data_IF_808619772943
#
_entry.id   IF_808619772943
#
_cell.length_a   1.000
_cell.length_b   1.000
_cell.length_c   1.000
_cell.angle_alpha   90.00
_cell.angle_beta   90.00
_cell.angle_gamma   90.00
#
_symmetry.space_group_name_H-M   'P 1'
#
loop_
_entity.id
_entity.type
_entity.pdbx_description
1 polymer ?
#
# COMPACT_ATOMS: atom_id res chain seq x y z
N UNK A 1 9.18 -1.45 -39.30
CA UNK A 1 8.33 -0.62 -38.38
C UNK A 1 9.74 0.45 -37.45
N UNK A 2 9.25 2.03 -37.62
CA UNK A 2 9.79 3.03 -37.43
C UNK A 2 10.24 2.32 -35.70
N UNK A 3 11.04 1.71 -35.14
CA UNK A 3 10.47 2.31 -33.33
C UNK A 3 10.74 3.61 -33.14
N UNK A 4 10.01 4.11 -32.82
CA UNK A 4 9.26 5.43 -31.96
C UNK A 4 10.20 5.79 -31.09
N UNK A 5 10.59 6.28 -31.04
CA UNK A 5 11.36 6.83 -29.78
C UNK A 5 10.54 7.16 -28.30
N UNK A 6 10.09 7.31 -28.71
CA UNK A 6 8.43 7.72 -27.98
C UNK A 6 8.08 6.60 -26.90
N UNK A 7 7.75 5.15 -27.59
CA UNK A 7 7.19 3.81 -26.94
C UNK A 7 8.12 3.24 -26.05
N UNK A 8 9.42 3.74 -25.90
CA UNK A 8 10.49 3.48 -24.96
C UNK A 8 9.87 4.35 -23.79
N UNK A 9 9.19 5.35 -23.58
CA UNK A 9 8.89 6.03 -22.36
C UNK A 9 7.60 5.09 -21.67
N UNK A 10 8.17 4.96 -20.45
CA UNK A 10 6.73 4.06 -19.92
C UNK A 10 5.42 4.84 -19.87
N UNK A 11 4.26 4.49 -20.44
CA UNK A 11 3.08 5.13 -20.19
C UNK A 11 2.54 5.05 -22.09
N UNK A 12 3.41 5.21 -22.42
CA UNK A 12 3.52 5.84 -24.35
C UNK A 12 3.49 4.17 -25.21
N UNK A 13 2.35 3.53 -25.43
CA UNK A 13 2.50 2.43 -26.20
C UNK A 13 1.93 3.07 -27.56
N UNK A 14 2.19 2.43 -28.35
CA UNK A 14 2.29 2.46 -30.01
C UNK A 14 0.67 3.63 -30.13
N UNK A 15 -0.28 3.10 -30.23
CA UNK A 15 -1.27 4.15 -30.46
C UNK A 15 -1.26 5.70 -29.46
N UNK A 16 -0.60 6.06 -28.68
CA UNK A 16 -0.44 6.80 -28.34
C UNK A 16 0.58 7.86 -28.54
N UNK A 17 1.83 7.33 -29.08
CA UNK A 17 3.32 7.53 -29.73
C UNK A 17 2.72 8.01 -31.31
N UNK A 18 1.50 7.36 -32.06
CA UNK A 18 0.96 8.25 -33.35
C UNK A 18 0.41 9.44 -33.20
N UNK A 19 -0.75 9.33 -31.95
CA UNK A 19 -1.22 10.50 -31.35
C UNK A 19 -0.19 11.83 -30.83
N UNK A 20 0.91 11.74 -30.47
CA UNK A 20 1.72 13.02 -30.23
C UNK A 20 2.58 12.75 -31.56
N UNK A 21 3.14 11.97 -32.42
CA UNK A 21 3.39 12.19 -33.58
C UNK A 21 2.69 13.18 -34.45
N UNK A 22 1.61 13.00 -34.46
CA UNK A 22 0.21 13.97 -35.11
C UNK A 22 0.22 15.52 -34.35
N UNK A 23 0.43 15.61 -33.21
CA UNK A 23 0.61 16.62 -32.54
C UNK A 23 1.78 17.60 -32.79
N UNK A 24 2.71 16.97 -33.56
CA UNK A 24 4.22 17.61 -33.75
C UNK A 24 5.32 16.83 -32.60
N UNK A 25 4.74 16.35 -31.82
CA UNK A 25 5.77 15.51 -30.52
C UNK A 25 6.39 14.57 -31.45
N UNK A 26 7.69 14.48 -31.07
CA UNK A 26 8.33 13.24 -31.66
C UNK A 26 9.99 12.90 -30.95
N UNK A 27 10.43 14.02 -30.07
CA UNK A 27 11.18 13.74 -29.26
C UNK A 27 11.27 13.00 -27.87
N UNK A 28 11.38 13.42 -27.18
CA UNK A 28 11.50 13.61 -26.01
C UNK A 28 12.03 14.65 -25.18
N UNK A 29 12.32 15.44 -25.78
CA UNK A 29 12.84 16.92 -25.46
C UNK A 29 11.24 17.67 -25.84
N UNK A 30 10.51 17.78 -26.70
CA UNK A 30 9.35 17.59 -27.03
C UNK A 30 8.02 17.59 -25.91
N UNK A 31 8.59 16.08 -25.22
CA UNK A 31 7.62 15.71 -24.50
C UNK A 31 7.93 16.46 -23.12
N UNK A 32 9.14 16.38 -22.92
CA UNK A 32 9.34 17.33 -21.44
C UNK A 32 8.85 19.13 -21.18
N UNK A 33 8.75 19.53 -22.49
CA UNK A 33 9.10 21.02 -22.65
C UNK A 33 7.52 20.94 -22.62
N UNK A 34 6.12 20.26 -23.42
CA UNK A 34 5.01 20.09 -23.68
C UNK A 34 4.43 20.54 -21.97
N UNK A 35 3.44 21.35 -22.27
CA UNK A 35 2.91 21.31 -20.85
C UNK A 35 2.08 20.47 -20.31
N UNK A 36 1.62 20.11 -19.01
CA UNK A 36 0.65 19.19 -18.53
C UNK A 36 -0.40 19.01 -18.92
N UNK A 37 -0.85 20.29 -18.90
CA UNK A 37 -2.48 20.52 -19.60
C UNK A 37 -2.28 19.97 -20.81
N UNK A 38 -1.44 20.48 -21.93
CA UNK A 38 -1.30 20.17 -23.29
C UNK A 38 -1.32 18.68 -23.88
N UNK A 39 -0.41 17.54 -22.57
CA UNK A 39 -0.29 16.77 -22.64
C UNK A 39 -1.49 15.57 -22.53
N UNK A 40 -2.32 16.57 -21.14
CA UNK A 40 -3.68 15.52 -20.47
C UNK A 40 -4.08 16.10 -22.01
N UNK A 41 -4.83 17.10 -21.96
CA UNK A 41 -5.41 17.27 -23.37
C UNK A 41 -5.64 16.12 -24.68
N UNK A 42 -4.45 15.37 -24.51
CA UNK A 42 -4.21 14.37 -25.69
C UNK A 42 -5.20 13.04 -25.76
N UNK A 43 -5.91 12.89 -26.43
CA UNK A 43 -6.58 11.73 -26.45
C UNK A 43 -6.45 10.48 -25.97
N UNK A 44 -7.08 9.54 -24.26
CA UNK A 44 -6.52 8.60 -24.26
C UNK A 44 -5.04 8.81 -23.17
N UNK A 45 -4.59 10.24 -23.04
CA UNK A 45 -3.46 10.02 -21.90
C UNK A 45 -4.73 10.98 -20.89
N UNK A 46 -4.96 12.15 -20.81
CA UNK A 46 -5.73 12.72 -19.36
C UNK A 46 -4.26 12.77 -18.52
N UNK A 47 -5.29 13.21 -17.09
CA UNK A 47 -3.98 14.23 -16.20
C UNK A 47 -3.35 13.47 -15.53
N UNK A 48 -3.54 12.23 -15.04
CA UNK A 48 -2.93 11.03 -14.63
C UNK A 48 -2.14 10.61 -15.00
N UNK A 49 -1.74 9.88 -16.73
CA UNK A 49 -1.42 9.38 -17.13
C UNK A 49 0.09 10.99 -17.82
N UNK A 50 -0.38 12.19 -18.26
CA UNK A 50 -0.06 13.18 -18.39
C UNK A 50 1.00 13.15 -17.83
N UNK A 51 1.03 13.25 -15.88
CA UNK A 51 1.56 12.89 -15.01
C UNK A 51 3.17 12.00 -14.98
N UNK A 52 2.70 10.50 -15.21
CA UNK A 52 3.53 9.54 -14.89
C UNK A 52 4.55 9.73 -16.61
N UNK A 53 3.98 10.52 -17.13
CA UNK A 53 4.35 10.32 -18.85
C UNK A 53 5.84 11.45 -18.65
N UNK A 54 5.35 12.44 -17.73
CA UNK A 54 6.54 13.94 -17.53
C UNK A 54 7.46 13.03 -16.88
N UNK A 55 7.00 12.39 -15.72
CA UNK A 55 8.29 11.82 -14.56
C UNK A 55 9.16 10.63 -15.60
N UNK A 56 8.41 9.97 -16.62
CA UNK A 56 9.52 8.67 -16.87
C UNK A 56 10.24 10.03 -18.36
N UNK A 57 9.92 10.68 -18.68
CA UNK A 57 10.26 11.77 -19.40
C UNK A 57 12.04 12.18 -18.72
N UNK A 58 11.55 12.71 -17.49
CA UNK A 58 12.51 13.38 -16.55
C UNK A 58 13.57 12.62 -16.45
N UNK A 59 12.96 11.20 -16.18
CA UNK A 59 14.21 10.21 -15.84
C UNK A 59 14.97 9.51 -16.88
N UNK A 60 14.60 9.97 -18.06
CA UNK A 60 15.38 9.47 -19.38
C UNK A 60 16.13 10.00 -19.54
N UNK A 61 16.03 11.78 -19.14
CA UNK A 61 16.81 12.85 -19.88
C UNK A 61 18.15 13.10 -18.48
N UNK A 62 17.59 13.03 -16.94
CA UNK A 62 18.63 12.72 -16.52
C UNK A 62 19.29 11.50 -16.44
N UNK A 63 19.82 10.65 -17.10
CA UNK A 63 20.30 9.66 -17.31
C UNK A 63 21.68 9.50 -18.75
N UNK A 64 21.12 10.85 -19.43
CA UNK A 64 22.24 11.08 -20.97
C UNK A 64 23.43 12.38 -20.39
N UNK A 65 23.16 12.98 -19.84
CA UNK A 65 24.09 13.95 -18.75
C UNK A 65 25.26 12.91 -17.79
N UNK A 66 26.04 12.50 -18.45
CA UNK A 66 27.21 11.97 -18.22
C UNK A 66 29.08 12.15 -18.66
N UNK A 67 29.43 13.33 -18.24
CA UNK A 67 30.77 13.86 -18.64
C UNK A 67 31.47 14.64 -19.72
N UNK A 68 32.28 15.37 -19.77
CA UNK A 68 33.16 16.06 -18.01
C UNK A 68 33.58 17.25 -18.59
N UNK A 69 33.86 17.98 -17.33
CA UNK A 69 34.03 19.35 -16.53
C UNK A 69 35.11 20.41 -18.10
N UNK A 70 35.42 21.66 -17.55
CA UNK A 70 35.73 22.00 -16.19
C UNK A 70 34.88 23.84 -16.09
N UNK A 71 34.64 24.07 -14.90
CA UNK A 71 35.30 25.42 -14.33
C UNK A 71 34.13 27.02 -14.12
N UNK A 72 33.72 26.69 -13.14
CA UNK A 72 33.10 27.98 -12.03
C UNK A 72 31.89 28.67 -12.02
N UNK A 73 31.10 28.15 -11.41
CA UNK A 73 31.11 29.26 -10.04
C UNK A 73 29.64 28.98 -9.17
N UNK A 74 29.89 28.85 -8.12
CA UNK A 74 28.45 28.73 -7.06
C UNK A 74 27.33 28.88 -7.22
N UNK A 75 26.93 27.73 -6.51
CA UNK A 75 25.60 27.56 -5.63
C UNK A 75 25.40 25.89 -5.68
N UNK A 76 25.14 25.66 -4.63
CA UNK A 76 24.56 23.65 -3.56
C UNK A 76 24.69 22.77 -4.67
N UNK A 77 26.00 22.00 -4.46
CA UNK A 77 25.70 20.35 -4.40
C UNK A 77 24.65 19.68 -3.21
N UNK A 78 23.83 19.43 -3.58
CA UNK A 78 23.62 18.07 -3.04
C UNK A 78 24.12 17.02 -3.17
N UNK A 79 24.23 16.38 -2.81
CA UNK A 79 25.36 14.87 -2.76
C UNK A 79 24.14 14.03 -2.64
N UNK A 80 24.17 13.41 -3.66
CA UNK A 80 22.97 11.85 -3.54
C UNK A 80 23.28 10.99 -2.79
N UNK A 81 24.58 10.84 -1.93
CA UNK A 81 24.18 10.22 -0.40
C UNK A 81 23.65 11.15 0.44
N UNK A 82 22.98 12.16 0.79
CA UNK A 82 22.75 12.56 1.12
C UNK A 82 20.86 12.26 1.51
N UNK A 83 20.25 11.46 0.37
CA UNK A 83 18.97 11.21 0.35
C UNK A 83 18.78 9.67 0.95
N UNK A 84 20.18 9.01 0.67
CA UNK A 84 20.43 7.41 1.69
C UNK A 84 20.51 8.13 3.65
N UNK A 85 21.22 9.26 3.49
CA UNK A 85 21.68 9.30 4.79
C UNK A 85 20.79 10.34 5.45
N UNK A 86 19.58 10.70 4.66
CA UNK A 86 18.57 11.77 5.44
C UNK A 86 17.54 10.90 5.27
N UNK A 87 17.28 9.28 4.68
CA UNK A 87 16.70 8.40 4.93
C UNK A 87 17.10 7.27 6.34
N UNK A 88 18.23 7.22 6.33
CA UNK A 88 19.04 6.62 7.69
C UNK A 88 19.23 7.24 8.90
N UNK A 89 18.76 9.00 8.38
CA UNK A 89 18.98 9.59 9.59
C UNK A 89 17.21 10.15 9.98
N UNK A 90 16.35 10.21 9.00
CA UNK A 90 14.99 9.93 9.73
C UNK A 90 14.39 8.50 9.95
N UNK A 91 14.91 7.25 9.60
CA UNK A 91 15.01 5.78 10.61
C UNK A 91 15.20 5.94 11.98
N UNK A 92 16.69 7.14 11.91
CA UNK A 92 17.27 7.16 13.54
C UNK A 92 16.31 8.04 14.23
N UNK A 93 15.41 9.12 13.79
CA UNK A 93 14.83 10.08 14.21
C UNK A 93 13.28 8.87 14.59
N UNK A 94 13.03 8.01 13.66
CA UNK A 94 11.82 7.35 13.83
C UNK A 94 12.85 6.43 15.19
N UNK A 95 12.55 6.56 16.27
CA UNK A 95 12.57 5.97 17.98
C UNK A 95 12.74 4.58 17.00
N UNK A 96 13.83 3.60 17.45
CA UNK A 96 13.79 2.56 17.33
C UNK A 96 12.53 1.78 17.98
N UNK A 97 12.37 2.03 18.80
CA UNK A 97 10.89 1.30 19.96
C UNK A 97 9.93 1.46 19.10
N UNK A 98 9.54 2.80 18.34
CA UNK A 98 8.07 2.96 17.23
C UNK A 98 8.07 2.10 16.11
N UNK A 99 9.75 2.06 15.41
CA UNK A 99 9.86 1.54 14.16
C UNK A 99 9.71 -0.13 14.64
N UNK A 100 9.76 -0.89 15.47
CA UNK A 100 9.66 -2.06 16.67
C UNK A 100 8.22 -2.27 16.48
N UNK A 101 7.40 -1.24 16.84
CA UNK A 101 6.40 -1.29 17.41
C UNK A 101 5.21 -1.10 15.54
N UNK A 102 5.12 -0.41 15.20
CA UNK A 102 5.00 -0.21 13.89
C UNK A 102 4.92 -1.60 13.04
N UNK A 103 6.25 -2.07 13.07
CA UNK A 103 6.35 -3.87 12.50
C UNK A 103 5.54 -4.68 13.31
N UNK A 104 5.62 -4.55 14.57
CA UNK A 104 4.95 -5.81 15.57
C UNK A 104 3.44 -5.36 15.00
N UNK A 105 2.69 -4.15 15.24
CA UNK A 105 1.40 -4.05 14.49
C UNK A 105 1.37 -4.45 13.68
N UNK A 106 1.64 -4.37 12.25
CA UNK A 106 1.65 -4.89 11.01
C UNK A 106 1.79 -6.28 11.20
N UNK A 107 2.43 -7.00 11.83
CA UNK A 107 2.60 -8.58 11.45
C UNK A 107 1.38 -9.26 12.43
N UNK A 108 1.11 -8.84 13.04
CA UNK A 108 -0.10 -8.81 14.43
C UNK A 108 -1.28 -8.18 13.41
N UNK A 109 -1.76 -7.79 12.56
CA UNK A 109 -2.79 -7.26 11.57
C UNK A 109 -3.16 -8.55 10.85
N UNK A 110 -1.74 -8.61 10.07
CA UNK A 110 -1.49 -9.78 9.03
C UNK A 110 -2.14 -10.98 9.55
N UNK A 111 -1.36 -11.43 10.70
CA UNK A 111 -1.60 -13.38 10.86
C UNK A 111 -2.99 -13.21 11.58
N UNK A 112 -3.35 -11.86 11.95
CA UNK A 112 -5.26 -11.97 12.24
C UNK A 112 -5.98 -12.18 10.93
N UNK A 113 -5.36 -11.53 9.81
CA UNK A 113 -6.24 -11.64 8.35
C UNK A 113 -5.90 -12.69 8.23
N UNK A 114 -5.04 -13.69 7.90
CA UNK A 114 -4.71 -15.03 7.61
C UNK A 114 -5.14 -16.01 8.55
N UNK A 115 -5.12 -15.63 9.95
CA UNK A 115 -6.12 -16.71 10.69
C UNK A 115 -8.00 -16.80 10.11
N UNK A 116 -7.88 -15.53 9.92
CA UNK A 116 -10.04 -15.16 9.84
C UNK A 116 -9.85 -15.98 8.60
N UNK A 117 -8.74 -15.99 7.32
CA UNK A 117 -9.39 -16.53 6.02
C UNK A 117 -9.01 -17.68 5.93
N UNK A 118 -7.95 -18.68 6.40
CA UNK A 118 -7.77 -19.91 7.25
C UNK A 118 -9.57 -20.73 7.85
N UNK A 119 -9.82 -19.85 8.60
CA UNK A 119 -10.81 -20.14 9.19
C UNK A 119 -11.65 -20.53 8.14
N UNK A 120 -12.47 -19.77 7.21
CA UNK A 120 -13.32 -19.19 6.18
C UNK A 120 -13.26 -20.65 5.44
N UNK A 121 -12.17 -20.74 5.02
CA UNK A 121 -11.70 -22.31 4.63
C UNK A 121 -12.22 -23.34 5.14
N UNK A 122 -11.83 -23.70 6.55
CA UNK A 122 -11.46 -24.47 7.02
C UNK A 122 -13.23 -24.89 7.59
N UNK A 123 -14.20 -23.73 7.59
CA UNK A 123 -15.49 -23.74 7.70
C UNK A 123 -16.54 -24.50 6.73
N UNK A 124 -16.03 -23.93 5.15
CA UNK A 124 -16.60 -24.24 4.22
C UNK A 124 -17.14 -25.36 3.78
N UNK A 125 -16.76 -26.88 4.60
CA UNK A 125 -17.23 -28.32 4.70
C UNK A 125 -18.16 -28.34 5.53
N UNK A 126 -18.57 -27.90 6.58
CA UNK A 126 -19.79 -27.87 7.86
C UNK A 126 -20.92 -27.83 7.46
N UNK A 127 -21.33 -28.96 6.91
CA UNK A 127 -22.67 -29.51 6.16
C UNK A 127 -23.60 -29.69 7.54
N UNK A 128 -23.48 -29.37 8.63
CA UNK A 128 -24.15 -29.89 9.66
C UNK A 128 -25.21 -29.11 9.87
N UNK A 129 -26.50 -29.02 9.99
CA UNK A 129 -27.15 -27.87 10.56
C UNK A 129 -27.10 -27.33 11.32
N UNK A 130 -26.53 -27.71 12.81
CA UNK A 130 -26.39 -26.93 13.98
C UNK A 130 -25.41 -26.13 14.04
N UNK A 131 -24.35 -26.03 13.40
CA UNK A 131 -23.29 -24.96 13.41
C UNK A 131 -23.46 -23.81 12.13
N UNK A 132 -24.80 -23.85 10.87
CA UNK A 132 -24.63 -23.27 10.39
C UNK A 132 -25.31 -21.60 10.27
N UNK A 133 -25.91 -21.20 11.89
CA UNK A 133 -26.07 -20.14 12.11
C UNK A 133 -24.63 -19.11 13.04
N UNK A 134 -24.11 -20.30 13.22
CA UNK A 134 -22.22 -19.54 14.31
C UNK A 134 -21.68 -19.17 12.80
N UNK A 135 -21.81 -20.05 11.85
CA UNK A 135 -20.86 -20.20 11.18
C UNK A 135 -20.93 -18.80 9.79
N UNK A 136 -22.59 -18.58 9.24
CA UNK A 136 -23.01 -17.30 8.90
C UNK A 136 -22.72 -16.13 9.72
N UNK A 137 -22.73 -16.13 11.18
CA UNK A 137 -22.22 -15.35 11.85
C UNK A 137 -20.80 -14.44 11.96
N UNK A 138 -20.30 -15.54 12.19
CA UNK A 138 -18.67 -15.85 12.13
C UNK A 138 -18.24 -15.23 10.09
N UNK A 139 -18.74 -15.70 9.23
CA UNK A 139 -18.07 -14.99 7.88
C UNK A 139 -18.84 -13.89 7.88
N UNK A 140 -20.27 -12.74 7.92
CA UNK A 140 -20.36 -12.28 8.20
C UNK A 140 -19.58 -10.95 9.22
N UNK A 141 -19.30 -11.35 10.05
CA UNK A 141 -18.06 -10.24 11.20
C UNK A 141 -16.60 -10.22 10.33
N UNK A 142 -16.45 -11.63 10.31
CA UNK A 142 -15.31 -12.04 9.36
C UNK A 142 -14.68 -10.54 8.30
N UNK A 143 -15.92 -10.81 7.07
CA UNK A 143 -16.13 -9.37 6.44
C UNK A 143 -15.74 -7.92 6.91
N UNK A 144 -16.59 -8.08 7.63
CA UNK A 144 -16.40 -6.18 8.52
C UNK A 144 -15.56 -6.10 9.12
N UNK A 145 -14.90 -7.05 9.91
CA UNK A 145 -13.51 -7.08 10.65
C UNK A 145 -12.38 -6.97 9.42
N UNK A 146 -12.57 -7.63 8.55
CA UNK A 146 -11.12 -7.47 7.08
C UNK A 146 -11.14 -5.97 6.60
N UNK A 147 -12.59 -5.51 6.46
CA UNK A 147 -12.55 -3.97 6.24
C UNK A 147 -11.74 -3.12 6.96
N UNK A 148 -11.72 -3.32 8.38
CA UNK A 148 -11.71 -2.05 9.06
C UNK A 148 -9.98 -2.83 9.39
N UNK A 149 -9.58 -3.81 9.43
CA UNK A 149 -8.29 -4.33 9.03
C UNK A 149 -7.69 -3.39 8.42
N UNK A 150 -7.94 -3.73 6.88
CA UNK A 150 -7.62 -3.06 5.74
C UNK A 150 -7.09 -1.32 5.92
N UNK A 151 -8.52 -0.89 6.75
CA UNK A 151 -8.50 0.90 6.83
C UNK A 151 -7.59 1.02 8.33
N UNK A 152 -7.11 0.29 9.21
CA UNK A 152 -6.27 0.07 10.23
C UNK A 152 -4.72 0.45 9.48
N UNK A 153 -4.53 -0.31 8.29
CA UNK A 153 -3.07 -0.90 7.89
C UNK A 153 -2.85 0.48 6.66
N UNK A 154 -4.19 1.34 6.58
CA UNK A 154 -3.48 2.28 5.88
C UNK A 154 -3.12 3.76 6.39
N UNK A 155 -3.74 3.90 7.39
CA UNK A 155 -3.10 4.66 8.49
C UNK A 155 -2.56 4.69 9.51
N UNK A 156 -1.96 3.28 9.77
CA UNK A 156 -0.81 2.84 10.37
C UNK A 156 0.07 3.51 10.94
N UNK A 157 1.21 4.33 9.67
CA UNK A 157 1.71 4.58 10.05
C UNK A 157 1.62 6.19 10.66
N UNK A 158 0.69 6.32 10.57
CA UNK A 158 0.01 8.42 11.26
C UNK A 158 0.08 7.98 12.54
N UNK A 159 -0.13 6.61 12.93
CA UNK A 159 -0.88 6.12 14.46
C UNK A 159 0.11 6.84 15.78
N UNK A 160 -0.11 6.92 17.06
CA UNK A 160 0.68 7.39 17.98
C UNK A 160 0.97 6.08 18.05
N UNK A 161 2.46 6.23 19.32
CA UNK A 161 3.20 4.92 19.34
C UNK A 161 2.17 3.81 20.38
N UNK A 162 1.00 4.70 21.45
CA UNK A 162 0.34 3.93 22.02
C UNK A 162 -1.12 2.88 21.54
N UNK A 163 -1.35 3.89 20.23
CA UNK A 163 -2.06 3.30 19.22
C UNK A 163 -1.83 1.91 18.87
N UNK A 164 -0.64 1.91 17.81
CA UNK A 164 0.49 0.79 17.71
C UNK A 164 0.59 -0.16 18.62
N UNK A 165 0.93 0.16 19.62
CA UNK A 165 0.86 -0.80 20.95
C UNK A 165 -0.02 -1.38 21.30
N UNK A 166 -1.51 -1.16 21.32
CA UNK A 166 -2.82 -1.75 21.58
C UNK A 166 -3.55 -2.03 21.02
N UNK A 167 -3.37 -1.64 19.03
CA UNK A 167 -4.11 -3.02 18.14
C UNK A 167 -2.74 -4.15 18.34
N UNK A 168 -1.15 -4.18 18.32
CA UNK A 168 -0.48 -5.27 18.59
C UNK A 168 -0.95 -6.59 19.76
N UNK A 169 -1.66 -5.96 20.91
CA UNK A 169 -1.87 -6.32 21.99
C UNK A 169 -3.47 -7.15 21.66
N UNK A 170 -4.38 -6.30 20.82
CA UNK A 170 -5.32 -6.88 20.94
C UNK A 170 -5.58 -7.90 19.31
N UNK A 171 -5.08 -7.80 18.96
CA UNK A 171 -4.52 -8.41 17.41
C UNK A 171 -3.94 -10.29 17.77
N UNK A 172 -2.54 -9.99 18.93
CA UNK A 172 -2.44 -10.85 19.01
C UNK A 172 -3.47 -11.78 20.54
N UNK A 173 -3.90 -11.24 21.12
CA UNK A 173 -4.81 -11.95 21.97
C UNK A 173 -5.94 -12.75 21.18
N UNK A 174 -6.57 -11.55 20.08
CA UNK A 174 -7.39 -12.31 19.00
C UNK A 174 -7.34 -13.68 18.62
N UNK A 175 -5.91 -13.28 17.61
CA UNK A 175 -5.15 -14.23 16.80
C UNK A 175 -5.11 -15.57 17.73
N UNK A 176 -4.42 -15.93 19.17
CA UNK A 176 -4.46 -16.99 19.96
C UNK A 176 -6.24 -16.85 20.46
N UNK A 177 -7.00 -16.65 20.48
CA UNK A 177 -8.40 -17.41 20.15
C UNK A 177 -8.89 -17.63 19.25
N UNK A 178 -8.35 -17.48 18.11
CA UNK A 178 -8.63 -18.16 16.16
C UNK A 178 -8.40 -19.27 16.69
N UNK A 179 -6.69 -19.86 17.01
CA UNK A 179 -5.88 -20.95 16.96
C UNK A 179 -6.88 -21.55 18.62
N UNK A 180 -7.15 -21.02 19.09
CA UNK A 180 -7.84 -21.94 19.87
C UNK A 180 -9.23 -22.79 19.80
N UNK A 181 -10.09 -21.73 18.86
CA UNK A 181 -10.89 -22.78 18.11
C UNK A 181 -10.56 -23.36 17.02
N UNK A 182 -9.79 -23.25 16.13
CA UNK A 182 -9.27 -24.29 15.22
C UNK A 182 -8.84 -25.16 16.15
N UNK A 183 -8.09 -25.48 16.92
CA UNK A 183 -7.59 -26.81 17.23
C UNK A 183 -8.70 -27.65 18.15
N UNK A 184 -9.75 -26.89 18.73
CA UNK A 184 -10.92 -27.73 19.30
C UNK A 184 -12.48 -26.67 18.71
N UNK A 185 -12.52 -27.33 17.67
CA UNK A 185 -13.91 -26.79 16.66
C UNK A 185 -15.67 -27.35 18.29
N UNK A 186 -15.54 -26.08 19.38
CA UNK A 186 -16.86 -26.39 19.77
C UNK A 186 -17.70 -25.16 19.92
N UNK A 187 -19.35 -25.37 20.12
CA UNK A 187 -19.97 -24.45 20.75
C UNK A 187 -19.09 -23.12 20.96
N UNK A 188 -18.91 -23.03 22.51
CA UNK A 188 -18.58 -22.84 23.73
C UNK A 188 -17.51 -21.35 22.80
N UNK A 189 -16.65 -22.39 22.16
CA UNK A 189 -15.36 -21.12 20.92
C UNK A 189 -15.65 -21.03 20.35
N UNK A 190 -16.84 -21.24 19.46
CA UNK A 190 -17.51 -20.26 18.48
C UNK A 190 -18.04 -19.04 19.23
N UNK A 191 -19.10 -18.88 20.03
CA UNK A 191 -19.25 -17.91 20.69
C UNK A 191 -18.29 -17.10 21.44
N UNK A 192 -17.59 -17.42 21.82
CA UNK A 192 -16.15 -16.45 22.58
C UNK A 192 -15.45 -16.29 20.79
N UNK A 193 -15.42 -17.08 19.76
CA UNK A 193 -14.44 -16.33 18.92
C UNK A 193 -15.47 -14.89 18.23
N UNK A 194 -16.90 -14.85 17.99
CA UNK A 194 -17.46 -14.39 17.37
C UNK A 194 -17.58 -13.55 18.70
N UNK A 195 -17.23 -12.84 20.16
CA UNK A 195 -17.33 -12.21 20.38
C UNK A 195 -16.43 -11.16 20.74
N UNK A 196 -15.22 -11.92 20.65
CA UNK A 196 -13.77 -11.53 20.51
C UNK A 196 -13.44 -10.55 19.23
N UNK A 197 -13.86 -11.53 18.35
CA UNK A 197 -13.77 -10.90 17.22
C UNK A 197 -14.32 -9.18 17.14
N UNK A 198 -16.11 -9.19 17.23
CA UNK A 198 -16.43 -7.73 17.47
C UNK A 198 -16.12 -7.06 18.46
N UNK A 199 -15.75 -7.56 19.91
CA UNK A 199 -14.50 -6.63 20.69
C UNK A 199 -13.67 -5.96 19.86
N UNK A 200 -12.36 -6.85 19.26
CA UNK A 200 -11.60 -6.14 18.32
C UNK A 200 -11.99 -5.53 17.23
N UNK A 201 -13.00 -5.61 16.67
CA UNK A 201 -13.21 -4.93 15.55
C UNK A 201 -13.86 -3.25 16.12
N UNK A 202 -14.49 -3.18 17.17
CA UNK A 202 -14.76 -1.98 18.15
C UNK A 202 -13.44 -1.01 18.33
N UNK A 203 -12.38 -1.88 18.93
CA UNK A 203 -11.06 -1.50 19.32
C UNK A 203 -10.19 -1.16 17.91
N UNK A 204 -10.31 -1.59 16.71
CA UNK A 204 -10.08 -1.20 15.50
C UNK A 204 -10.91 0.65 14.98
N UNK A 205 -12.26 0.15 15.82
CA UNK A 205 -12.75 0.99 15.09
C UNK A 205 -12.96 2.69 16.06
N UNK A 206 -12.47 2.29 17.26
CA UNK A 206 -11.74 3.97 17.95
C UNK A 206 -10.29 4.41 17.51
N UNK A 207 -9.59 3.91 16.45
CA UNK A 207 -8.60 4.73 16.08
C UNK A 207 -8.60 4.86 14.71
N UNK A 208 -9.66 5.02 13.84
CA UNK A 208 -10.46 5.64 12.59
C UNK A 208 -11.60 6.72 12.70
N UNK A 209 -12.38 6.36 13.56
CA UNK A 209 -13.50 7.79 13.76
C UNK A 209 -13.06 8.16 14.78
N UNK A 210 -12.38 9.51 14.50
CA UNK A 210 -12.06 10.81 15.35
C UNK A 210 -12.77 11.62 14.77
#
# INVERSE_FOLDING_TARGET
MSDNVLTKVSGIGVARAVLLNQKGIQTLEDLAEISLEDLAAVKTIGKVNAQKIKAAVERMIDKTEASPLPLQNEEDKVDFEDEKTILDEMVQLIDPKSFKLLARARASLEDVQTSVEEGLEAFKPLGKKQWLKHYIDYKTKAKKLNKRIKAVKERLEDMSKKEKKAIAKAAVHFERSLRELFAEMKKKRFKKVNREMEEFRIILKSFIED
#
